data_IF_526437590870
#
_entry.id   IF_526437590870
#
_cell.length_a   1.000
_cell.length_b   1.000
_cell.length_c   1.000
_cell.angle_alpha   90.00
_cell.angle_beta   90.00
_cell.angle_gamma   90.00
#
_symmetry.space_group_name_H-M   'P 1'
#
loop_
_entity.id
_entity.type
_entity.pdbx_description
1 polymer ?
#
# COMPACT_ATOMS: atom_id res chain seq x y z
N UNK A 1 -40.92 7.80 3.56
CA UNK A 1 -39.60 7.88 3.85
C UNK A 1 -39.26 6.77 2.20
N UNK A 2 -38.29 7.22 1.32
CA UNK A 2 -38.29 6.55 0.16
C UNK A 2 -36.69 6.01 0.46
N UNK A 3 -36.73 4.33 0.41
CA UNK A 3 -35.63 3.48 0.79
C UNK A 3 -34.49 4.02 -0.49
N UNK A 4 -33.64 4.72 0.27
CA UNK A 4 -32.40 4.92 -0.68
C UNK A 4 -31.88 3.60 -1.66
N UNK A 5 -31.52 3.85 -2.78
CA UNK A 5 -30.85 2.47 -3.44
C UNK A 5 -29.49 2.20 -2.87
N UNK A 6 -29.11 0.94 -2.98
CA UNK A 6 -27.70 0.26 -2.33
C UNK A 6 -26.61 1.38 -2.75
N UNK A 7 -26.46 1.73 -4.48
CA UNK A 7 -25.53 2.82 -4.54
C UNK A 7 -25.59 4.19 -3.98
N UNK A 8 -26.64 5.14 -3.78
CA UNK A 8 -26.34 5.79 -2.92
C UNK A 8 -25.76 5.57 -1.56
N UNK A 9 -26.20 4.87 -1.03
CA UNK A 9 -25.59 4.23 0.36
C UNK A 9 -24.43 4.09 0.77
N UNK A 10 -23.56 3.47 -0.29
CA UNK A 10 -22.11 3.52 -0.76
C UNK A 10 -21.97 4.53 -1.10
N UNK A 11 -22.40 5.73 -1.87
CA UNK A 11 -21.80 7.10 -1.93
C UNK A 11 -21.69 7.91 -0.20
N UNK A 12 -23.13 7.57 0.10
CA UNK A 12 -22.85 8.26 1.51
C UNK A 12 -21.65 8.10 2.52
N UNK A 13 -21.63 6.16 2.61
CA UNK A 13 -20.51 5.39 3.73
C UNK A 13 -19.23 6.14 3.00
N UNK A 14 -18.87 5.94 1.87
CA UNK A 14 -17.59 6.45 1.44
C UNK A 14 -17.38 8.28 1.66
N UNK A 15 -18.77 9.46 1.47
CA UNK A 15 -18.31 10.48 1.86
C UNK A 15 -17.87 10.70 3.62
N UNK A 16 -19.15 9.59 4.18
CA UNK A 16 -18.90 10.18 5.87
C UNK A 16 -17.36 9.50 5.98
N UNK A 17 -17.37 8.50 5.68
CA UNK A 17 -15.85 8.22 5.85
C UNK A 17 -14.39 8.85 5.35
N UNK A 18 -14.49 9.24 4.85
CA UNK A 18 -13.46 10.33 4.23
C UNK A 18 -13.76 11.71 5.38
N UNK A 19 -15.04 12.06 5.12
CA UNK A 19 -15.17 13.32 6.66
C UNK A 19 -14.64 12.75 7.83
N UNK A 20 -14.56 11.34 8.14
CA UNK A 20 -13.95 11.39 9.78
C UNK A 20 -12.80 10.88 9.86
N UNK A 21 -12.08 10.71 8.53
CA UNK A 21 -10.54 10.61 8.45
C UNK A 21 -9.86 12.35 7.91
N UNK A 22 -10.88 12.94 8.27
CA UNK A 22 -10.26 14.70 7.73
C UNK A 22 -10.08 15.09 6.75
N UNK A 23 -10.76 14.48 5.63
CA UNK A 23 -10.67 14.93 4.18
C UNK A 23 -11.44 15.27 3.55
N UNK A 24 -11.84 16.05 2.48
CA UNK A 24 -12.90 16.75 1.98
C UNK A 24 -13.21 16.40 0.42
N UNK A 25 -14.23 15.33 0.10
CA UNK A 25 -14.64 15.12 -1.40
C UNK A 25 -15.82 15.44 -1.50
N UNK A 26 -16.06 15.59 -2.68
CA UNK A 26 -17.57 15.69 -3.24
C UNK A 26 -18.21 14.80 -3.84
N UNK A 27 -19.46 14.31 -3.57
CA UNK A 27 -20.19 13.71 -3.41
C UNK A 27 -20.44 12.89 -4.84
N UNK A 28 -20.73 14.00 -5.67
CA UNK A 28 -20.69 13.53 -7.18
C UNK A 28 -19.84 13.34 -7.65
N UNK A 29 -18.34 13.97 -7.15
CA UNK A 29 -17.22 12.82 -8.28
C UNK A 29 -17.18 11.71 -7.68
N UNK A 30 -17.72 11.23 -6.55
CA UNK A 30 -17.63 10.34 -6.03
C UNK A 30 -18.62 8.48 -6.46
N UNK A 31 -19.62 9.48 -6.49
CA UNK A 31 -20.55 8.75 -7.53
C UNK A 31 -20.35 8.70 -8.61
N UNK A 32 -19.74 8.80 -9.59
CA UNK A 32 -18.90 9.28 -11.23
C UNK A 32 -18.05 7.82 -10.85
N UNK A 33 -16.85 8.07 -10.11
CA UNK A 33 -16.08 6.81 -10.21
C UNK A 33 -16.32 5.87 -9.61
N UNK A 34 -17.57 5.83 -8.26
CA UNK A 34 -17.47 4.52 -8.22
C UNK A 34 -18.44 3.90 -9.07
N UNK A 35 -19.46 4.91 -9.59
CA UNK A 35 -19.87 3.85 -10.92
C UNK A 35 -19.42 3.44 -12.36
N UNK A 36 -18.12 4.37 -12.71
CA UNK A 36 -17.03 3.81 -13.23
C UNK A 36 -16.22 2.44 -13.31
N UNK A 37 -16.18 2.12 -11.71
CA UNK A 37 -15.17 0.93 -11.42
C UNK A 37 -16.13 -0.27 -11.38
N UNK A 38 -17.60 0.26 -10.93
CA UNK A 38 -18.78 -1.04 -11.26
C UNK A 38 -18.80 -1.43 -12.51
N UNK A 39 -19.05 -0.58 -13.38
CA UNK A 39 -18.67 -0.53 -14.91
C UNK A 39 -17.88 -1.23 -15.68
N UNK A 40 -16.06 -1.25 -14.91
CA UNK A 40 -14.98 -1.62 -15.40
C UNK A 40 -15.21 -3.02 -14.95
N UNK A 41 -16.04 -3.49 -13.51
CA UNK A 41 -15.77 -4.83 -13.08
C UNK A 41 -16.95 -5.86 -14.04
N UNK A 42 -17.89 -4.76 -14.05
CA UNK A 42 -19.36 -5.84 -14.98
C UNK A 42 -18.32 -5.95 -16.46
N UNK A 43 -17.58 -5.69 -17.18
CA UNK A 43 -17.11 -5.55 -18.88
C UNK A 43 -16.01 -6.75 -17.86
N UNK A 44 -15.03 -6.37 -17.19
CA UNK A 44 -14.37 -7.85 -16.73
C UNK A 44 -14.81 -9.07 -16.27
N UNK A 45 -16.48 -8.96 -15.64
CA UNK A 45 -16.93 -10.40 -15.34
C UNK A 45 -17.91 -10.64 -16.36
N UNK A 46 -18.05 -10.29 -17.36
CA UNK A 46 -18.96 -10.09 -18.65
C UNK A 46 -20.71 -10.39 -17.54
N UNK A 47 -20.99 -9.19 -16.47
CA UNK A 47 -21.99 -9.36 -15.97
C UNK A 47 -22.85 -8.00 -15.97
N UNK A 48 -23.66 -7.61 -15.92
CA UNK A 48 -24.26 -6.05 -15.58
C UNK A 48 -24.19 -5.57 -14.70
N UNK A 49 -23.53 -4.20 -14.69
CA UNK A 49 -23.73 -3.38 -13.48
C UNK A 49 -24.26 -3.55 -11.89
N UNK A 50 -26.10 -4.11 -11.92
CA UNK A 50 -26.81 -4.46 -11.71
C UNK A 50 -26.30 -5.61 -11.01
N UNK A 51 -26.09 -6.55 -11.26
CA UNK A 51 -25.42 -7.50 -10.98
C UNK A 51 -24.30 -7.44 -10.05
N UNK A 52 -23.27 -6.47 -10.67
CA UNK A 52 -21.90 -6.39 -9.47
C UNK A 52 -22.58 -5.67 -8.48
N UNK A 53 -22.79 -4.71 -8.47
CA UNK A 53 -24.20 -4.24 -7.34
C UNK A 53 -24.58 -5.00 -6.41
N UNK A 54 -25.39 -6.24 -6.44
CA UNK A 54 -26.08 -7.11 -5.97
C UNK A 54 -25.18 -7.99 -5.60
N UNK A 55 -24.07 -8.70 -5.74
CA UNK A 55 -23.99 -9.89 -5.58
C UNK A 55 -22.34 -9.72 -5.37
N UNK A 56 -21.99 -8.88 -5.74
CA UNK A 56 -20.07 -8.74 -5.74
C UNK A 56 -19.55 -7.31 -4.62
N UNK A 57 -20.88 -6.61 -4.78
CA UNK A 57 -20.15 -5.35 -3.70
C UNK A 57 -21.27 -5.64 -2.32
N UNK A 58 -20.30 -5.75 -1.14
CA UNK A 58 -21.02 -6.07 0.32
C UNK A 58 -21.30 -4.25 0.64
N UNK A 59 -21.88 -4.34 1.53
CA UNK A 59 -22.53 -3.02 2.03
C UNK A 59 -21.17 -2.27 2.74
N UNK A 60 -20.17 -2.54 3.21
CA UNK A 60 -19.04 -2.08 3.41
C UNK A 60 -18.24 -1.71 2.59
N UNK A 61 -18.06 -1.77 1.33
CA UNK A 61 -17.14 -1.32 -0.16
C UNK A 61 -16.99 0.32 0.02
N UNK A 62 -18.00 0.77 0.29
CA UNK A 62 -18.09 2.47 0.25
C UNK A 62 -17.06 3.00 1.37
N UNK A 63 -16.94 2.33 2.50
CA UNK A 63 -16.09 2.47 3.88
C UNK A 63 -14.52 2.17 3.54
N UNK A 64 -14.76 1.02 3.03
CA UNK A 64 -13.12 0.36 2.28
C UNK A 64 -12.85 1.08 1.15
N UNK A 65 -13.60 1.43 0.41
CA UNK A 65 -12.68 2.33 -1.03
C UNK A 65 -12.39 3.78 0.11
N UNK A 66 -12.69 4.21 0.55
CA UNK A 66 -13.13 5.60 1.13
C UNK A 66 -11.18 5.83 2.40
N UNK A 67 -11.40 4.54 3.10
CA UNK A 67 -10.12 4.31 3.79
C UNK A 67 -9.18 3.96 3.16
N UNK A 68 -9.22 3.52 1.85
CA UNK A 68 -7.90 3.47 0.68
C UNK A 68 -7.29 4.69 0.40
N UNK A 69 -8.12 4.75 0.14
CA UNK A 69 -8.14 6.81 -1.00
C UNK A 69 -7.33 7.49 0.11
N UNK A 70 -7.95 7.27 1.57
CA UNK A 70 -7.28 8.56 2.38
C UNK A 70 -6.59 7.91 3.00
N UNK A 71 -5.75 6.80 2.78
CA UNK A 71 -4.31 6.28 2.91
C UNK A 71 -3.34 6.56 1.95
N UNK A 72 -3.57 6.03 0.83
CA UNK A 72 -2.99 6.84 -0.09
C UNK A 72 -2.92 8.46 -0.24
N UNK A 73 -3.91 9.03 -0.12
CA UNK A 73 -3.76 10.53 0.10
C UNK A 73 -2.74 11.14 1.01
N UNK A 74 -2.71 10.62 2.51
CA UNK A 74 -2.13 10.52 3.46
C UNK A 74 -0.45 10.11 3.12
N UNK A 75 -0.75 9.07 2.34
CA UNK A 75 1.19 8.62 1.88
C UNK A 75 1.72 9.42 1.00
N UNK A 76 0.93 9.92 0.41
CA UNK A 76 1.38 10.93 -0.86
C UNK A 76 2.11 12.67 -0.08
N UNK A 77 0.96 13.11 0.40
CA UNK A 77 1.25 14.18 1.35
C UNK A 77 2.41 13.64 2.38
N UNK A 78 2.70 13.14 3.15
CA UNK A 78 3.96 12.48 3.98
C UNK A 78 4.98 12.20 3.41
N UNK A 79 4.70 12.33 1.69
CA UNK A 79 5.71 11.82 0.50
C UNK A 79 6.22 13.55 0.14
N UNK A 80 5.22 14.36 -0.01
CA UNK A 80 5.69 15.93 -0.35
C UNK A 80 6.54 16.45 0.92
N UNK A 81 6.10 15.77 2.36
CA UNK A 81 6.56 16.26 3.50
C UNK A 81 7.91 15.97 3.58
N UNK A 82 8.43 14.93 2.86
CA UNK A 82 9.90 14.25 2.98
C UNK A 82 10.89 15.40 3.38
N UNK A 83 11.70 14.76 4.68
CA UNK A 83 12.31 16.02 4.84
C UNK A 83 13.95 16.16 3.70
N UNK A 84 15.43 16.28 4.42
CA UNK A 84 16.26 16.21 3.61
C UNK A 84 16.56 14.50 2.44
N UNK A 85 17.65 14.61 1.70
CA UNK A 85 17.77 13.05 1.43
C UNK A 85 18.84 12.82 2.31
N UNK A 86 18.79 11.02 2.17
CA UNK A 86 19.11 10.29 3.23
C UNK A 86 20.56 10.18 2.96
N UNK A 87 21.91 9.57 3.49
CA UNK A 87 22.71 8.69 2.92
C UNK A 87 22.90 7.10 3.59
N UNK A 88 22.47 6.28 2.58
CA UNK A 88 22.84 4.77 2.98
C UNK A 88 24.13 4.36 3.21
N UNK A 89 24.32 2.88 3.36
CA UNK A 89 24.93 2.31 3.38
C UNK A 89 24.78 1.45 1.64
N UNK A 90 25.59 1.28 0.68
CA UNK A 90 25.50 0.02 -0.19
C UNK A 90 25.07 -0.76 0.06
N UNK A 91 25.15 -1.71 1.18
CA UNK A 91 24.58 -2.86 1.56
C UNK A 91 23.62 -3.02 2.08
N UNK A 92 23.07 -1.74 2.74
CA UNK A 92 21.57 -1.56 3.50
C UNK A 92 20.87 -0.69 2.15
N UNK A 93 21.20 -0.44 1.28
CA UNK A 93 19.95 -0.08 0.10
C UNK A 93 20.12 -1.56 -0.69
N UNK A 94 21.05 -2.24 -1.15
CA UNK A 94 20.61 -3.39 -1.55
C UNK A 94 19.81 -4.31 -0.47
N UNK A 95 20.14 -4.55 0.42
CA UNK A 95 19.23 -4.84 1.54
C UNK A 95 17.65 -4.56 1.22
N UNK A 96 17.62 -3.76 1.45
CA UNK A 96 16.00 -2.63 1.81
C UNK A 96 15.54 -3.30 0.19
N UNK A 97 16.81 -3.30 -0.91
CA UNK A 97 15.58 -4.25 -2.71
C UNK A 97 15.34 -4.72 -2.24
N UNK A 98 16.29 -5.77 -1.41
CA UNK A 98 15.92 -7.64 -1.43
C UNK A 98 14.28 -7.40 -0.70
N UNK A 99 14.37 -6.70 0.34
CA UNK A 99 12.92 -6.43 1.19
C UNK A 99 11.78 -6.47 0.28
N UNK A 100 12.11 -5.13 -0.36
CA UNK A 100 11.40 -4.29 -1.34
C UNK A 100 10.62 -5.17 -2.62
N UNK A 101 11.56 -6.47 -2.96
CA UNK A 101 11.46 -7.35 -3.97
C UNK A 101 10.24 -8.87 -3.12
N UNK A 102 11.03 -8.82 -1.72
CA UNK A 102 9.94 -9.52 -0.80
C UNK A 102 8.55 -9.07 -0.86
N UNK A 103 8.55 -7.74 -0.29
CA UNK A 103 7.05 -7.53 -0.11
C UNK A 103 6.35 -7.52 -1.42
N UNK A 104 6.87 -7.06 -2.52
CA UNK A 104 5.72 -7.38 -3.97
C UNK A 104 5.75 -8.84 -4.26
N UNK A 105 6.81 -9.84 -3.75
CA UNK A 105 6.34 -11.62 -4.32
C UNK A 105 5.36 -11.81 -3.16
N UNK A 106 5.31 -11.23 -2.00
CA UNK A 106 4.22 -11.99 -0.81
C UNK A 106 2.97 -11.19 -1.11
N UNK A 107 2.78 -9.74 -1.89
CA UNK A 107 1.80 -9.16 -2.29
C UNK A 107 1.01 -9.93 -2.99
N UNK A 108 1.88 -10.44 -4.26
CA UNK A 108 1.69 -11.38 -5.53
C UNK A 108 0.77 -12.49 -5.17
N UNK A 109 1.64 -13.54 -4.29
CA UNK A 109 1.21 -14.45 -3.96
C UNK A 109 -0.06 -14.73 -3.33
N UNK A 110 -0.01 -13.77 -2.26
CA UNK A 110 -1.32 -13.81 -1.22
C UNK A 110 -2.53 -12.80 -1.44
N UNK A 111 -2.71 -12.32 -2.71
CA UNK A 111 -3.52 -11.40 -3.40
C UNK A 111 -4.67 -12.43 -3.68
N UNK A 112 -5.66 -12.46 -2.98
CA UNK A 112 -6.81 -12.65 -3.25
C UNK A 112 -7.41 -11.60 -4.67
N UNK A 113 -8.00 -12.20 -5.51
CA UNK A 113 -8.46 -11.14 -6.55
C UNK A 113 -10.05 -10.42 -6.21
N UNK A 114 -10.37 -10.98 -5.33
CA UNK A 114 -12.09 -10.71 -4.65
C UNK A 114 -12.04 -9.98 -3.38
N UNK A 115 -10.31 -9.65 -3.28
CA UNK A 115 -10.56 -8.05 -2.21
C UNK A 115 -10.87 -6.96 -2.86
N UNK A 116 -11.04 -5.84 -2.01
CA UNK A 116 -11.94 -5.02 -3.09
C UNK A 116 -11.15 -3.73 -2.73
N UNK A 117 -9.83 -3.72 -1.89
CA UNK A 117 -8.63 -2.96 -1.43
C UNK A 117 -7.22 -4.24 -1.43
N UNK A 118 -6.12 -3.68 -1.92
CA UNK A 118 -4.98 -3.42 -1.98
C UNK A 118 -4.38 -3.71 -0.61
N UNK A 119 -3.78 -4.82 -0.17
CA UNK A 119 -3.18 -4.78 1.34
C UNK A 119 -1.79 -4.09 1.26
N UNK A 120 -1.29 -3.86 0.34
CA UNK A 120 0.12 -3.01 0.07
C UNK A 120 -0.22 -2.52 -1.75
N UNK A 121 0.52 -1.11 -1.58
CA UNK A 121 0.51 -0.38 -3.15
C UNK A 121 1.48 -1.07 -3.52
N UNK A 122 0.88 -1.82 -4.35
CA UNK A 122 2.38 -2.34 -5.56
C UNK A 122 3.24 -1.26 -6.41
N UNK A 123 2.56 -0.18 -6.47
CA UNK A 123 3.30 1.19 -7.27
C UNK A 123 4.23 1.72 -6.37
N UNK A 124 3.95 2.32 -5.45
CA UNK A 124 4.74 2.91 -4.66
C UNK A 124 5.91 1.97 -3.94
N UNK A 125 5.94 0.35 -3.75
CA UNK A 125 6.59 -0.74 -3.63
C UNK A 125 7.88 -0.11 -4.62
N UNK A 126 6.82 -0.46 -6.24
CA UNK A 126 7.91 -0.52 -7.66
C UNK A 126 8.70 0.77 -7.43
N UNK A 127 7.84 2.32 -7.29
CA UNK A 127 9.08 3.03 -7.04
C UNK A 127 9.74 3.58 -6.25
N UNK A 128 9.54 2.49 -4.96
CA UNK A 128 10.52 3.22 -4.13
C UNK A 128 12.03 1.83 -4.53
N UNK A 129 11.94 0.64 -5.26
CA UNK A 129 12.38 0.03 -5.96
C UNK A 129 13.42 0.64 -6.92
N UNK A 130 12.66 1.08 -7.76
CA UNK A 130 13.37 2.26 -8.83
C UNK A 130 14.12 3.21 -8.35
N UNK A 131 14.04 3.76 -7.04
CA UNK A 131 14.51 5.20 -6.83
C UNK A 131 15.85 4.24 -5.65
N UNK A 132 15.61 3.32 -5.06
CA UNK A 132 16.88 2.82 -4.50
C UNK A 132 17.88 2.40 -5.57
N UNK A 133 17.27 1.66 -6.62
CA UNK A 133 17.83 1.06 -7.82
C UNK A 133 18.42 1.99 -8.35
N UNK A 134 18.58 3.10 -8.67
CA UNK A 134 18.58 4.26 -9.40
C UNK A 134 19.91 4.46 -8.50
N UNK A 135 20.01 5.27 -7.18
CA UNK A 135 20.71 5.71 -5.86
C UNK A 135 22.14 4.46 -6.07
N UNK A 136 21.90 3.35 -6.42
CA UNK A 136 22.95 2.70 -6.24
C UNK A 136 23.54 2.35 -7.40
N UNK A 137 23.05 2.37 -8.62
CA UNK A 137 23.43 2.18 -9.95
C UNK A 137 24.00 3.81 -10.56
N UNK A 138 23.76 5.15 -9.80
CA UNK A 138 24.71 6.28 -10.17
C UNK A 138 25.82 6.32 -8.85
N UNK A 139 26.18 5.61 -8.13
CA UNK A 139 27.31 5.89 -6.90
C UNK A 139 28.57 6.02 -8.38
N UNK A 140 29.15 7.10 -7.51
CA UNK A 140 30.15 6.67 -7.75
C UNK A 140 31.16 5.28 -7.35
N UNK A 141 32.26 4.59 -7.85
CA UNK A 141 32.84 3.38 -8.04
C UNK A 141 33.06 3.01 -6.82
N UNK A 142 34.13 4.07 -5.90
CA UNK A 142 34.23 3.86 -4.83
C UNK A 142 33.77 4.20 -3.72
N UNK A 143 32.28 4.47 -3.67
CA UNK A 143 31.31 5.21 -2.48
C UNK A 143 30.72 3.93 -1.65
N UNK A 144 31.11 3.91 -0.12
CA UNK A 144 30.68 2.96 0.31
C UNK A 144 28.75 3.28 0.42
N UNK A 145 28.84 4.38 0.23
CA UNK A 145 27.63 5.31 0.56
C UNK A 145 26.81 5.66 -0.70
N UNK A 146 25.24 6.00 -0.45
CA UNK A 146 24.21 6.09 -1.97
C UNK A 146 23.43 7.08 -0.97
N UNK A 147 23.23 8.21 -1.91
CA UNK A 147 21.97 9.17 -1.72
C UNK A 147 20.49 9.21 -2.38
N UNK A 148 19.66 8.71 -1.21
CA UNK A 148 18.25 8.17 -1.06
C UNK A 148 17.59 9.48 -0.93
N UNK A 149 16.43 9.56 -2.12
CA UNK A 149 15.82 10.92 -1.72
C UNK A 149 14.52 10.32 -0.39
N UNK A 150 13.89 11.60 0.15
CA UNK A 150 13.64 11.52 1.87
C UNK A 150 12.40 10.79 1.12
N UNK A 151 11.78 10.54 -0.34
CA UNK A 151 10.58 10.20 -0.88
C UNK A 151 10.57 8.66 -0.77
N UNK A 152 11.72 8.22 -1.55
CA UNK A 152 12.34 6.80 -1.72
C UNK A 152 12.29 6.13 -0.16
N UNK A 153 12.84 6.87 0.97
CA UNK A 153 13.21 6.59 1.77
C UNK A 153 11.46 6.21 2.84
N UNK A 154 10.19 7.09 2.23
CA UNK A 154 8.93 7.09 2.79
C UNK A 154 8.52 6.00 2.13
N UNK A 155 9.12 6.06 1.05
CA UNK A 155 7.65 4.94 0.28
C UNK A 155 8.44 3.50 1.21
N UNK A 156 9.79 3.28 1.14
CA UNK A 156 10.18 1.94 1.58
C UNK A 156 9.84 1.82 2.96
N UNK A 157 9.58 2.71 3.55
CA UNK A 157 9.12 2.54 5.14
C UNK A 157 7.64 2.14 5.03
N UNK A 158 6.78 2.67 4.44
CA UNK A 158 5.39 2.20 4.28
C UNK A 158 5.40 1.09 3.54
N UNK A 159 6.39 0.74 2.40
CA UNK A 159 6.28 -0.76 2.07
C UNK A 159 6.33 -1.92 2.87
N UNK A 160 7.13 -1.49 3.54
CA UNK A 160 8.17 -2.37 5.17
C UNK A 160 7.18 -2.41 5.72
N UNK A 161 6.44 -1.65 6.29
CA UNK A 161 5.72 -1.47 7.28
C UNK A 161 4.58 -2.21 7.63
N UNK A 162 4.01 -1.82 6.05
CA UNK A 162 2.86 -3.16 5.76
C UNK A 162 3.40 -4.16 5.50
N UNK A 163 4.23 -4.39 4.86
CA UNK A 163 4.72 -5.98 4.48
C UNK A 163 4.54 -6.63 6.05
N UNK A 164 5.31 -6.31 6.86
CA UNK A 164 5.48 -6.41 8.21
C UNK A 164 4.37 -7.13 8.63
N UNK A 165 3.02 -5.73 8.84
CA UNK A 165 1.51 -5.71 9.37
C UNK A 165 1.38 -7.20 9.19
N UNK A 166 1.10 -7.27 7.51
CA UNK A 166 0.53 -8.42 6.69
C UNK A 166 1.17 -9.77 7.33
N UNK A 167 2.05 -9.93 7.55
CA UNK A 167 2.73 -11.01 8.11
C UNK A 167 2.76 -11.00 9.16
N UNK A 168 2.79 -10.23 10.40
CA UNK A 168 2.73 -10.30 11.31
C UNK A 168 1.37 -11.01 12.18
N UNK A 169 0.46 -10.01 11.21
CA UNK A 169 -0.92 -10.71 11.30
C UNK A 169 -1.44 -12.18 11.16
N UNK A 170 -0.69 -12.49 10.58
CA UNK A 170 -0.80 -14.12 9.72
C UNK A 170 -1.50 -14.14 8.78
N UNK A 171 -1.70 -13.05 8.06
CA UNK A 171 -2.75 -12.77 6.61
C UNK A 171 -1.51 -12.57 5.54
N UNK A 172 -0.34 -12.85 5.67
CA UNK A 172 0.22 -13.42 4.31
C UNK A 172 1.54 -14.33 4.78
N UNK A 173 1.88 -15.30 4.09
CA UNK A 173 2.22 -16.75 3.89
C UNK A 173 3.50 -16.48 2.69
N UNK A 174 4.58 -17.23 2.88
CA UNK A 174 5.49 -17.62 2.08
C UNK A 174 4.81 -18.52 1.06
N UNK A 175 3.44 -19.25 1.37
CA UNK A 175 2.63 -20.35 1.30
C UNK A 175 1.04 -20.35 1.21
N UNK A 176 0.40 -19.49 0.53
CA UNK A 176 -0.63 -19.84 0.93
C UNK A 176 -1.71 -20.21 0.47
N UNK A 177 -1.08 -22.42 0.31
CA UNK A 177 -2.10 -22.72 -0.82
C UNK A 177 -2.50 -23.99 0.61
N UNK A 178 -2.64 -23.33 1.88
CA UNK A 178 -3.06 -24.13 3.36
C UNK A 178 -2.54 -25.44 3.29
N UNK A 179 -1.53 -25.80 3.07
CA UNK A 179 -1.06 -26.94 2.73
C UNK A 179 0.49 -26.65 4.16
N UNK A 180 0.87 -27.47 5.03
CA UNK A 180 2.25 -27.43 5.73
C UNK A 180 3.30 -27.75 5.04
N UNK A 181 4.04 -26.43 4.16
CA UNK A 181 5.51 -26.82 3.63
C UNK A 181 6.37 -26.41 4.42
N UNK A 182 6.45 -26.15 5.81
CA UNK A 182 7.31 -25.55 6.63
C UNK A 182 7.70 -23.80 6.51
N UNK A 183 6.12 -22.97 5.74
CA UNK A 183 6.18 -21.94 5.31
C UNK A 183 5.97 -21.11 6.91
N UNK A 184 5.88 -21.81 8.20
CA UNK A 184 5.72 -21.10 9.95
C UNK A 184 7.20 -20.30 9.90
N UNK A 185 8.33 -21.69 9.66
CA UNK A 185 9.25 -21.33 10.01
C UNK A 185 10.19 -20.46 9.06
N UNK A 186 9.98 -20.09 7.53
CA UNK A 186 10.10 -19.38 6.82
C UNK A 186 9.67 -17.79 6.86
N UNK A 187 8.33 -18.03 6.98
CA UNK A 187 7.26 -16.52 7.72
C UNK A 187 8.21 -15.57 8.90
N UNK A 188 8.07 -16.58 10.12
CA UNK A 188 9.21 -16.16 11.32
C UNK A 188 10.65 -15.37 10.78
N UNK A 189 11.17 -16.04 9.94
CA UNK A 189 12.67 -15.52 9.25
C UNK A 189 12.34 -14.75 8.43
N UNK A 190 11.42 -13.97 7.70
CA UNK A 190 11.04 -12.98 6.99
C UNK A 190 10.44 -11.81 7.57
N UNK A 191 9.61 -12.33 8.73
CA UNK A 191 9.13 -11.06 9.60
C UNK A 191 10.49 -10.49 10.74
N UNK A 192 11.70 -11.54 10.86
CA UNK A 192 12.56 -10.65 11.67
C UNK A 192 13.33 -10.22 11.13
N UNK A 193 13.64 -10.90 9.51
CA UNK A 193 14.81 -9.30 8.94
C UNK A 193 13.63 -8.13 8.34
N UNK A 194 12.58 -8.23 7.88
CA UNK A 194 12.00 -6.64 7.63
C UNK A 194 11.96 -6.07 8.77
N UNK A 195 11.74 -6.42 10.02
CA UNK A 195 11.87 -6.04 11.34
C UNK A 195 13.28 -5.53 11.38
N UNK A 196 14.18 -6.08 11.30
CA UNK A 196 15.99 -5.53 11.05
C UNK A 196 15.97 -4.48 10.22
N UNK A 197 15.54 -4.24 9.28
CA UNK A 197 15.39 -3.45 7.87
C UNK A 197 14.56 -2.26 8.00
N UNK A 198 14.13 -2.83 9.07
CA UNK A 198 13.01 -0.94 9.06
C UNK A 198 13.90 -0.17 10.34
N UNK A 199 15.11 -0.79 11.01
CA UNK A 199 16.14 -0.05 11.97
C UNK A 199 16.61 0.61 11.17
N UNK A 200 16.75 0.70 9.91
CA UNK A 200 17.93 0.66 8.84
C UNK A 200 16.93 2.56 8.24
N UNK A 201 15.66 2.46 8.39
CA UNK A 201 15.16 3.96 7.82
C UNK A 201 14.34 4.75 9.17
N UNK A 202 14.61 6.25 9.06
CA UNK A 202 14.55 7.32 10.27
C UNK A 202 13.18 6.69 10.41
N UNK A 203 13.43 7.05 11.75
CA UNK A 203 11.42 6.97 12.50
C UNK A 203 10.77 8.03 11.50
N UNK A 204 9.32 7.42 11.27
CA UNK A 204 8.24 8.43 10.69
C UNK A 204 8.52 9.58 11.25
N UNK A 205 8.75 9.77 12.77
CA UNK A 205 8.37 11.11 14.20
C UNK A 205 9.37 12.14 13.69
N UNK A 206 10.77 11.82 12.62
CA UNK A 206 11.65 13.09 12.34
C UNK A 206 11.40 12.88 11.38
N UNK A 207 11.26 12.60 10.49
CA UNK A 207 10.50 12.80 8.72
C UNK A 207 9.70 14.23 8.60
N UNK A 208 8.88 14.15 9.89
CA UNK A 208 8.02 15.80 10.16
C UNK A 208 8.38 16.57 10.55
N UNK A 209 9.79 17.11 11.22
CA UNK A 209 10.34 18.47 11.64
C UNK A 209 10.42 19.68 10.55
N UNK A 210 10.09 20.50 10.05
CA UNK A 210 10.26 21.46 9.46
C UNK A 210 11.67 21.76 9.79
N UNK A 211 12.59 22.09 8.81
CA UNK A 211 13.56 22.93 9.05
C UNK A 211 13.81 23.90 9.84
N UNK A 212 14.38 24.58 11.03
CA UNK A 212 14.71 25.73 12.08
C UNK A 212 15.34 26.60 10.82
#
# INVERSE_FOLDING_TARGET
MARKGKFHRLVDDFVATVTELGGRVDPSVVADELQSRIDAIAVQLRVTPQTVLRSYIDDGWGRQMATAMMADVHGREAVEAAGPDEHVGVRVAARLLAALGQAILFATVNQDATEPVPRLDVRIAAEAVTGLSMAVHDRPSEADLVVVSAQVVTWTRITLEAFREQVSAGAWSSCPCGEDHGQADTDAAVLRAVSADLLFLPAADLLARPGR
#
